data_IF_450969290275
#
_entry.id   IF_450969290275
#
_cell.length_a   1.000
_cell.length_b   1.000
_cell.length_c   1.000
_cell.angle_alpha   90.00
_cell.angle_beta   90.00
_cell.angle_gamma   90.00
#
_symmetry.space_group_name_H-M   'P 1'
#
loop_
_entity.id
_entity.type
_entity.pdbx_description
1 polymer ?
#
# COMPACT_ATOMS: atom_id res chain seq x y z
N UNK A 1 -27.84 25.72 -11.64
CA UNK A 1 -28.32 24.68 -12.55
C UNK A 1 -26.55 24.16 -13.08
N UNK A 2 -26.95 22.29 -12.93
CA UNK A 2 -26.18 22.06 -13.02
C UNK A 2 -25.30 21.27 -12.25
N UNK A 3 -25.42 21.36 -10.99
CA UNK A 3 -25.00 21.50 -9.69
C UNK A 3 -25.76 19.87 -9.20
N UNK A 4 -27.36 19.91 -9.34
CA UNK A 4 -27.83 19.26 -8.67
C UNK A 4 -28.33 17.76 -9.58
N UNK A 5 -28.12 16.66 -9.99
CA UNK A 5 -28.44 15.74 -10.43
C UNK A 5 -30.08 15.43 -10.90
N UNK A 6 -30.25 16.02 -11.86
CA UNK A 6 -31.63 16.13 -11.89
C UNK A 6 -32.63 17.71 -12.08
N UNK A 7 -31.81 18.52 -11.42
CA UNK A 7 -32.41 19.81 -11.63
C UNK A 7 -31.70 20.50 -12.59
N UNK A 8 -32.38 20.92 -13.84
CA UNK A 8 -31.90 21.08 -14.89
C UNK A 8 -32.42 23.15 -14.78
N UNK A 9 -31.75 24.05 -15.73
CA UNK A 9 -31.62 25.05 -16.06
C UNK A 9 -33.46 25.72 -15.38
N UNK A 10 -34.24 25.28 -16.24
CA UNK A 10 -35.93 25.89 -16.39
C UNK A 10 -36.15 25.13 -14.53
N UNK A 11 -36.03 24.02 -13.96
CA UNK A 11 -36.38 23.86 -12.97
C UNK A 11 -35.85 25.29 -11.70
N UNK A 12 -34.44 24.55 -11.62
CA UNK A 12 -33.32 25.72 -11.18
C UNK A 12 -34.52 27.09 -10.55
N UNK A 13 -34.39 28.10 -11.73
CA UNK A 13 -35.23 28.98 -12.05
C UNK A 13 -36.32 29.08 -11.28
N UNK A 14 -37.39 28.41 -11.29
CA UNK A 14 -38.66 28.18 -10.71
C UNK A 14 -38.46 28.18 -9.59
N UNK A 15 -37.52 27.28 -9.24
CA UNK A 15 -37.45 27.31 -7.47
C UNK A 15 -36.77 28.46 -6.74
N UNK A 16 -36.05 29.32 -7.56
CA UNK A 16 -35.48 30.35 -6.92
C UNK A 16 -36.10 31.31 -7.09
N UNK A 17 -37.15 31.36 -8.45
CA UNK A 17 -38.49 32.73 -8.36
C UNK A 17 -39.63 32.17 -7.27
N UNK A 18 -39.62 31.21 -6.64
CA UNK A 18 -40.43 30.78 -5.34
C UNK A 18 -40.23 31.29 -4.06
N UNK A 19 -38.68 30.58 -3.77
CA UNK A 19 -38.10 30.82 -2.73
C UNK A 19 -37.31 31.77 -2.73
N UNK A 20 -36.87 32.79 -3.71
CA UNK A 20 -35.72 34.02 -3.72
C UNK A 20 -34.64 34.02 -2.63
N UNK A 21 -34.39 34.62 -1.99
CA UNK A 21 -33.42 34.55 -0.79
C UNK A 21 -33.40 33.30 0.22
N UNK A 22 -34.72 32.52 0.62
CA UNK A 22 -34.61 31.99 1.03
C UNK A 22 -34.64 30.36 0.51
N UNK A 23 -34.15 30.10 -0.38
CA UNK A 23 -34.15 29.10 -1.30
C UNK A 23 -32.98 28.08 -0.53
N UNK A 24 -32.01 28.56 -0.86
CA UNK A 24 -31.41 27.35 0.23
C UNK A 24 -31.33 26.94 1.61
N UNK A 25 -31.83 27.54 2.63
CA UNK A 25 -32.84 27.58 3.63
C UNK A 25 -33.89 25.99 3.76
N UNK A 26 -34.90 26.74 2.69
CA UNK A 26 -35.95 25.86 2.43
C UNK A 26 -35.50 24.51 2.09
N UNK A 27 -34.77 24.47 0.85
CA UNK A 27 -34.26 23.00 0.69
C UNK A 27 -33.54 22.49 1.74
N UNK A 28 -32.76 23.16 2.87
CA UNK A 28 -32.00 22.30 3.43
C UNK A 28 -32.70 22.32 5.36
N UNK A 29 -33.92 22.86 5.57
CA UNK A 29 -34.63 22.30 6.39
C UNK A 29 -36.15 22.17 6.63
N UNK A 30 -36.49 22.53 5.33
CA UNK A 30 -38.26 22.69 4.86
C UNK A 30 -38.48 22.16 3.84
N UNK A 31 -37.78 21.26 3.22
CA UNK A 31 -37.77 20.42 1.92
C UNK A 31 -39.04 19.85 1.51
N UNK A 32 -39.93 19.86 2.20
CA UNK A 32 -41.48 19.26 2.07
C UNK A 32 -42.03 20.41 1.46
N UNK A 33 -41.58 21.89 1.25
CA UNK A 33 -42.10 22.54 0.59
C UNK A 33 -41.61 23.15 -0.97
N UNK A 34 -40.10 22.36 -1.10
CA UNK A 34 -40.30 22.26 -2.91
C UNK A 34 -41.17 21.35 -3.44
N UNK A 35 -42.31 20.90 -3.03
CA UNK A 35 -43.26 20.67 -3.88
C UNK A 35 -44.39 21.04 -4.65
N UNK A 36 -44.27 22.71 -3.68
CA UNK A 36 -45.15 23.54 -3.84
C UNK A 36 -44.61 24.53 -5.61
N UNK A 37 -43.87 23.64 -5.56
CA UNK A 37 -43.07 23.90 -7.23
C UNK A 37 -43.37 23.23 -8.19
N UNK A 38 -43.96 23.87 -9.46
CA UNK A 38 -44.59 22.69 -10.40
C UNK A 38 -43.80 21.98 -10.66
N UNK A 39 -43.45 20.56 -10.75
CA UNK A 39 -42.70 19.45 -11.18
C UNK A 39 -42.33 19.01 -10.27
N UNK A 40 -41.76 19.43 -9.47
CA UNK A 40 -41.25 18.86 -8.19
C UNK A 40 -42.00 17.71 -7.12
N UNK A 41 -41.89 16.29 -7.04
CA UNK A 41 -42.51 15.49 -6.40
C UNK A 41 -42.34 15.35 -5.15
N UNK A 42 -42.63 14.84 -4.04
CA UNK A 42 -42.18 14.48 -2.73
C UNK A 42 -40.47 13.90 -3.13
N UNK A 43 -40.23 12.52 -4.09
CA UNK A 43 -39.29 12.07 -4.64
C UNK A 43 -37.94 13.21 -5.28
N UNK A 44 -38.75 13.51 -5.72
CA UNK A 44 -37.61 15.13 -6.32
C UNK A 44 -36.97 15.98 -5.23
N UNK A 45 -37.92 16.20 -4.48
CA UNK A 45 -37.27 16.93 -3.47
C UNK A 45 -36.96 16.61 -2.49
N UNK A 46 -37.12 15.35 -2.26
CA UNK A 46 -35.65 14.47 -1.01
C UNK A 46 -35.05 14.44 -2.15
N UNK A 47 -34.79 13.87 -2.83
CA UNK A 47 -33.39 14.38 -4.03
C UNK A 47 -32.29 15.24 -3.94
N UNK A 48 -33.44 16.36 -4.13
CA UNK A 48 -32.58 17.61 -4.16
C UNK A 48 -31.92 17.88 -2.90
N UNK A 49 -32.66 17.54 -1.70
CA UNK A 49 -32.19 17.80 -0.56
C UNK A 49 -30.75 16.86 -0.16
N UNK A 50 -31.10 15.30 -0.63
CA UNK A 50 -30.02 14.55 -0.40
C UNK A 50 -28.35 15.51 -0.60
N UNK A 51 -28.51 15.50 -1.76
CA UNK A 51 -27.52 15.86 -2.95
C UNK A 51 -27.09 17.33 -2.33
N UNK A 52 -28.13 18.05 -1.96
CA UNK A 52 -27.58 19.76 -1.39
C UNK A 52 -26.83 19.32 0.07
N UNK A 53 -27.05 18.61 1.18
CA UNK A 53 -26.59 18.25 2.34
C UNK A 53 -25.46 17.54 1.87
N UNK A 54 -24.93 16.31 1.06
CA UNK A 54 -24.00 15.82 0.48
C UNK A 54 -22.38 16.59 -0.13
N UNK A 55 -23.23 17.69 -0.85
CA UNK A 55 -22.18 18.61 -1.20
C UNK A 55 -22.03 19.63 0.02
N UNK A 56 -22.49 20.28 0.91
CA UNK A 56 -22.46 21.18 1.94
C UNK A 56 -21.26 20.33 2.90
N UNK A 57 -21.90 18.69 3.14
CA UNK A 57 -20.54 17.92 3.98
C UNK A 57 -19.07 18.08 3.30
N UNK A 58 -19.17 17.61 2.30
CA UNK A 58 -18.15 17.50 1.29
C UNK A 58 -17.36 19.31 1.24
N UNK A 59 -17.98 20.23 1.07
CA UNK A 59 -17.04 21.37 1.05
C UNK A 59 -17.04 21.98 2.47
N UNK A 60 -17.22 21.43 3.32
CA UNK A 60 -16.98 21.55 5.28
C UNK A 60 -16.01 20.68 4.96
N UNK A 61 -15.95 19.53 5.26
CA UNK A 61 -14.49 18.78 4.87
C UNK A 61 -13.50 19.16 4.30
N UNK A 62 -13.91 19.37 3.22
CA UNK A 62 -12.81 20.60 2.28
C UNK A 62 -12.27 21.65 3.14
N UNK A 63 -12.72 22.00 3.98
CA UNK A 63 -12.28 23.70 4.14
C UNK A 63 -11.82 22.92 5.92
N UNK A 64 -12.31 22.00 6.23
CA UNK A 64 -11.32 21.72 7.63
C UNK A 64 -10.26 21.43 7.09
N UNK A 65 -9.74 20.00 6.37
CA UNK A 65 -8.91 19.54 5.88
C UNK A 65 -7.73 20.73 5.37
N UNK A 66 -8.21 21.61 4.35
CA UNK A 66 -7.47 22.96 4.51
C UNK A 66 -6.94 23.69 5.77
N UNK A 67 -7.62 23.86 6.71
CA UNK A 67 -6.97 24.30 7.56
C UNK A 67 -6.15 23.88 8.36
N UNK A 68 -5.94 22.39 7.88
CA UNK A 68 -4.19 21.67 8.21
C UNK A 68 -3.56 21.41 7.51
N UNK A 69 -3.79 22.07 6.15
CA UNK A 69 -2.70 22.69 5.36
C UNK A 69 -2.48 21.83 4.16
N UNK A 70 -3.87 20.84 3.98
CA UNK A 70 -4.23 19.29 3.08
C UNK A 70 -4.71 20.01 2.04
N UNK A 71 -3.75 19.38 0.87
CA UNK A 71 -3.80 19.98 -0.30
C UNK A 71 -5.18 19.08 -1.22
N UNK A 72 -6.14 19.98 -1.81
CA UNK A 72 -7.16 19.15 -2.68
C UNK A 72 -7.35 17.95 -3.14
N UNK A 73 -5.98 17.34 -3.81
CA UNK A 73 -5.89 16.55 -4.59
C UNK A 73 -6.12 15.28 -3.09
N UNK A 74 -5.69 15.81 -2.24
CA UNK A 74 -5.50 14.83 -0.73
C UNK A 74 -6.53 14.53 -0.17
N UNK A 75 -7.43 15.98 0.03
CA UNK A 75 -8.96 15.80 0.63
C UNK A 75 -9.77 15.08 0.02
N UNK A 76 -9.64 14.81 -1.21
CA UNK A 76 -10.13 14.00 -1.85
C UNK A 76 -10.15 12.30 -1.62
N UNK A 77 -8.96 12.16 -1.58
CA UNK A 77 -8.63 10.35 -1.32
C UNK A 77 -8.86 10.67 -0.04
N UNK A 78 -8.93 11.26 1.51
CA UNK A 78 -9.45 11.08 2.68
C UNK A 78 -10.35 11.34 3.10
N UNK A 79 -11.47 11.96 2.26
CA UNK A 79 -12.96 12.04 2.21
C UNK A 79 -13.46 10.47 1.17
N UNK A 80 -13.11 10.00 0.53
CA UNK A 80 -12.89 9.21 -0.12
C UNK A 80 -13.04 7.57 0.55
N UNK A 81 -11.97 7.81 1.62
CA UNK A 81 -11.63 6.42 2.12
C UNK A 81 -12.79 6.85 3.27
N UNK A 82 -12.62 7.62 4.29
CA UNK A 82 -13.20 7.99 5.43
C UNK A 82 -14.16 8.57 5.85
N UNK A 83 -14.95 9.39 4.29
CA UNK A 83 -16.18 9.91 4.50
C UNK A 83 -16.16 11.33 5.87
N UNK A 84 -17.30 11.26 6.84
CA UNK A 84 -17.76 11.92 7.49
C UNK A 84 -16.71 11.52 8.67
N UNK A 85 -16.65 10.05 8.80
CA UNK A 85 -15.21 9.37 9.80
C UNK A 85 -13.89 9.78 9.90
N UNK A 86 -13.66 10.40 8.77
CA UNK A 86 -12.55 11.43 9.10
C UNK A 86 -12.02 12.47 9.79
N UNK A 87 -13.19 13.08 10.04
CA UNK A 87 -13.10 14.05 11.51
C UNK A 87 -11.97 13.14 12.97
N UNK A 88 -12.68 12.29 12.86
CA UNK A 88 -12.61 11.17 14.50
C UNK A 88 -10.83 10.83 14.17
N UNK A 89 -10.73 10.41 12.99
CA UNK A 89 -9.30 9.79 12.62
C UNK A 89 -8.24 10.72 12.70
N UNK A 90 -8.83 11.49 12.21
CA UNK A 90 -7.62 12.81 12.26
C UNK A 90 -7.31 13.17 14.11
N UNK A 91 -8.47 13.28 14.42
CA UNK A 91 -8.07 14.30 15.81
C UNK A 91 -7.64 13.30 16.70
N UNK A 92 -8.28 11.94 16.72
CA UNK A 92 -7.52 10.89 17.64
C UNK A 92 -5.90 10.09 16.70
N UNK A 93 -6.08 9.67 15.98
CA UNK A 93 -4.90 9.14 15.47
C UNK A 93 -4.65 9.70 13.74
N UNK A 94 -4.11 10.73 13.48
CA UNK A 94 -3.53 10.96 12.17
C UNK A 94 -2.76 10.19 11.63
N UNK A 95 -2.21 9.50 12.32
CA UNK A 95 -0.75 9.08 11.46
C UNK A 95 -1.46 7.36 10.83
N UNK A 96 -2.97 7.19 10.90
CA UNK A 96 -3.54 6.60 9.78
C UNK A 96 -3.56 6.83 8.35
N UNK A 97 -3.70 8.39 8.36
CA UNK A 97 -3.15 8.44 6.85
C UNK A 97 -2.30 8.26 6.11
N UNK A 98 -0.71 8.06 6.81
CA UNK A 98 0.00 7.05 6.42
C UNK A 98 -0.18 5.80 6.28
N UNK A 99 -0.62 5.17 6.54
CA UNK A 99 -1.07 3.39 6.56
C UNK A 99 -2.04 3.13 5.60
N UNK A 100 -3.65 3.95 5.53
CA UNK A 100 -4.39 3.72 5.03
C UNK A 100 -4.34 4.58 3.75
N UNK A 101 -3.90 5.52 3.13
CA UNK A 101 -3.76 6.62 2.14
C UNK A 101 -2.33 6.53 1.39
N UNK A 102 -2.28 5.77 0.21
CA UNK A 102 -1.47 6.19 -0.72
C UNK A 102 -0.61 6.94 -1.59
N UNK A 103 0.22 7.30 -1.10
CA UNK A 103 1.34 8.93 -1.59
C UNK A 103 0.90 9.87 0.04
N UNK A 104 0.49 9.24 1.20
CA UNK A 104 0.89 9.94 2.26
C UNK A 104 1.87 9.35 2.91
N UNK A 105 3.04 9.80 3.35
CA UNK A 105 3.95 9.06 4.23
C UNK A 105 3.76 9.92 5.35
N UNK A 106 4.55 9.00 6.64
CA UNK A 106 4.86 9.29 7.89
C UNK A 106 5.00 11.33 7.89
N UNK A 107 6.05 11.59 7.31
CA UNK A 107 6.43 13.22 7.52
C UNK A 107 5.30 13.70 7.18
N UNK A 108 4.18 13.66 6.24
CA UNK A 108 3.30 14.38 5.84
C UNK A 108 2.39 14.35 6.92
N UNK A 109 2.01 13.12 7.28
CA UNK A 109 1.43 12.35 8.67
C UNK A 109 1.55 13.07 9.57
N UNK A 110 3.01 13.42 10.19
CA UNK A 110 3.30 14.24 11.43
C UNK A 110 3.09 15.54 11.04
N UNK A 111 3.29 16.35 9.89
CA UNK A 111 3.33 17.61 9.65
C UNK A 111 1.53 18.34 10.06
N UNK A 112 0.49 17.18 9.80
CA UNK A 112 -0.97 17.54 9.83
C UNK A 112 -1.29 16.85 11.38
N UNK A 113 -0.11 16.11 12.18
CA UNK A 113 -0.38 15.62 13.66
C UNK A 113 -0.34 17.02 14.22
N UNK A 114 0.91 17.78 14.34
CA UNK A 114 1.61 18.96 15.05
C UNK A 114 0.34 20.17 14.96
N UNK A 115 -0.21 20.47 13.46
CA UNK A 115 -1.15 21.21 13.24
C UNK A 115 -2.41 21.40 14.38
N UNK A 116 -2.51 19.57 14.56
CA UNK A 116 -4.01 19.29 15.25
C UNK A 116 -3.59 19.71 16.43
N UNK A 117 -2.53 19.77 17.22
CA UNK A 117 -2.07 19.46 18.29
C UNK A 117 -2.22 18.49 18.75
N UNK A 118 -1.43 17.25 18.21
CA UNK A 118 -1.42 16.08 19.15
C UNK A 118 0.44 15.94 19.26
N UNK A 119 0.38 15.48 20.04
CA UNK A 119 1.85 15.38 21.20
C UNK A 119 3.15 14.92 20.95
N UNK A 120 4.21 15.45 20.73
CA UNK A 120 5.06 14.35 20.16
C UNK A 120 5.93 13.56 20.43
N UNK A 121 5.17 12.96 21.97
CA UNK A 121 5.58 11.63 22.88
C UNK A 121 4.68 10.70 22.46
N UNK A 122 3.14 11.25 21.49
CA UNK A 122 2.28 10.11 21.81
C UNK A 122 2.30 9.20 21.20
N UNK A 123 2.10 7.85 22.09
CA UNK A 123 1.87 6.40 21.05
C UNK A 123 1.96 6.04 20.46
N UNK A 124 0.90 6.63 19.29
CA UNK A 124 0.43 6.22 17.86
C UNK A 124 1.76 7.51 16.80
N UNK A 125 1.91 8.15 17.23
CA UNK A 125 3.74 9.09 16.64
C UNK A 125 4.60 8.11 16.53
N UNK A 126 5.12 7.42 18.15
CA UNK A 126 6.11 6.81 17.92
C UNK A 126 5.54 4.92 17.36
N UNK A 127 4.78 4.88 17.47
CA UNK A 127 4.59 3.31 16.39
C UNK A 127 4.42 3.76 15.36
N UNK A 128 4.02 4.88 14.56
CA UNK A 128 4.17 5.12 13.23
C UNK A 128 4.99 5.35 12.38
N UNK A 129 6.12 6.36 13.64
CA UNK A 129 7.84 6.28 13.14
C UNK A 129 8.45 5.35 12.96
N UNK A 130 8.13 3.90 14.04
CA UNK A 130 9.02 3.03 14.05
C UNK A 130 8.44 1.79 12.79
N UNK A 131 7.40 1.62 12.61
CA UNK A 131 7.30 1.21 10.98
C UNK A 131 7.69 2.23 10.21
N UNK A 132 7.92 3.69 9.80
CA UNK A 132 8.58 4.35 8.85
C UNK A 132 9.64 3.95 8.28
N UNK A 133 10.60 3.93 9.93
CA UNK A 133 11.87 3.42 10.00
C UNK A 133 12.13 1.87 9.44
N UNK A 134 11.28 0.89 9.77
CA UNK A 134 10.90 -0.53 9.08
C UNK A 134 11.05 -0.15 7.35
N UNK A 135 10.12 0.84 6.79
CA UNK A 135 9.84 0.94 5.34
C UNK A 135 10.92 1.25 4.94
N UNK A 136 11.81 2.65 5.50
CA UNK A 136 13.19 3.54 4.99
C UNK A 136 14.15 2.23 4.88
N UNK A 137 14.50 1.65 5.78
CA UNK A 137 15.68 0.82 5.40
C UNK A 137 14.87 -0.63 4.37
N UNK A 138 14.15 -0.87 4.32
CA UNK A 138 13.27 -1.94 3.09
C UNK A 138 13.66 -0.94 1.75
N UNK A 139 13.23 0.08 1.60
CA UNK A 139 14.10 0.34 0.55
C UNK A 139 15.59 0.86 0.48
N UNK A 140 16.02 0.76 1.63
CA UNK A 140 17.47 0.07 1.60
C UNK A 140 17.70 -1.16 1.50
N UNK A 141 16.88 -1.89 0.80
CA UNK A 141 17.42 -3.27 0.59
C UNK A 141 17.24 -4.13 1.97
N UNK A 142 16.94 -3.83 3.19
CA UNK A 142 16.60 -4.67 4.61
C UNK A 142 15.56 -5.43 4.76
N UNK A 143 15.61 -6.21 4.85
CA UNK A 143 14.21 -7.03 5.15
C UNK A 143 13.92 -7.02 6.65
N UNK A 144 14.86 -6.67 7.64
CA UNK A 144 14.98 -6.15 9.35
C UNK A 144 15.81 -5.54 9.34
N UNK A 145 15.29 -4.96 10.90
CA UNK A 145 16.99 -4.09 11.25
C UNK A 145 17.14 -4.85 12.78
N UNK A 146 18.12 -4.96 13.39
CA UNK A 146 18.75 -5.66 14.58
C UNK A 146 18.42 -4.06 15.31
N UNK A 147 17.32 -4.98 16.13
CA UNK A 147 16.69 -4.33 18.14
C UNK A 147 17.19 -2.75 18.22
N UNK A 148 18.60 -3.02 18.44
CA UNK A 148 19.36 -1.80 18.68
C UNK A 148 19.83 -0.74 17.52
N UNK A 149 19.59 -1.25 16.18
CA UNK A 149 19.46 -0.07 15.45
C UNK A 149 18.62 0.65 15.15
N UNK A 150 17.18 -0.58 14.91
CA UNK A 150 15.97 0.37 14.83
C UNK A 150 15.46 1.27 15.90
N UNK A 151 16.13 0.76 17.38
CA UNK A 151 15.73 1.75 17.96
C UNK A 151 16.57 3.48 18.30
N UNK A 152 17.39 3.19 17.78
CA UNK A 152 18.63 4.20 17.37
C UNK A 152 17.98 5.06 16.25
N UNK A 153 17.39 4.66 15.14
CA UNK A 153 17.46 5.21 14.32
C UNK A 153 16.29 5.80 14.42
N UNK A 154 14.94 5.42 15.27
CA UNK A 154 13.82 5.61 15.47
C UNK A 154 14.12 6.49 16.40
N UNK A 155 14.78 6.33 17.24
CA UNK A 155 14.66 8.05 18.72
C UNK A 155 15.36 9.26 17.59
N UNK A 156 16.41 9.08 16.84
CA UNK A 156 17.12 10.09 16.00
C UNK A 156 15.97 10.31 15.08
N UNK A 157 15.27 9.95 14.55
CA UNK A 157 14.20 10.55 13.97
C UNK A 157 12.69 11.36 14.36
N UNK A 158 12.38 10.55 15.59
CA UNK A 158 11.71 10.90 16.68
C UNK A 158 11.86 11.93 17.15
N UNK A 159 13.07 12.28 17.61
CA UNK A 159 13.37 12.99 18.72
C UNK A 159 12.79 12.53 20.32
N UNK A 160 12.75 11.24 20.66
CA UNK A 160 12.40 10.38 21.77
C UNK A 160 13.15 9.55 22.37
N UNK A 161 12.92 9.58 23.87
CA UNK A 161 13.86 8.24 24.61
C UNK A 161 14.04 6.86 23.89
N UNK A 162 15.09 6.53 23.89
CA UNK A 162 15.08 5.08 23.59
C UNK A 162 14.23 3.98 24.71
N UNK A 163 14.01 4.11 25.44
CA UNK A 163 13.26 3.71 25.99
C UNK A 163 11.43 3.47 25.99
N UNK A 164 11.30 4.81 25.44
CA UNK A 164 9.72 5.10 24.62
C UNK A 164 9.43 4.41 23.85
N UNK A 165 10.61 4.01 22.71
CA UNK A 165 10.67 3.50 21.48
C UNK A 165 10.31 2.14 21.95
N UNK A 166 11.54 1.35 22.32
CA UNK A 166 11.72 -0.02 23.06
C UNK A 166 10.27 -0.60 23.57
N UNK A 167 9.77 0.06 24.25
CA UNK A 167 8.14 0.01 24.82
C UNK A 167 6.95 0.03 23.24
N UNK A 168 7.38 0.68 22.91
CA UNK A 168 6.33 0.89 21.83
C UNK A 168 6.50 -0.32 20.58
N UNK A 169 8.26 -0.83 20.51
CA UNK A 169 8.13 -1.92 19.94
C UNK A 169 7.76 -3.24 20.44
N UNK A 170 7.34 -3.28 21.65
CA UNK A 170 6.63 -4.22 22.36
C UNK A 170 5.27 -4.70 21.83
N UNK A 171 4.72 -3.26 22.11
CA UNK A 171 3.29 -3.01 21.99
C UNK A 171 3.44 -3.64 20.48
N UNK A 172 3.97 -3.02 19.38
CA UNK A 172 4.04 -3.34 17.99
C UNK A 172 3.75 -4.58 17.70
N UNK A 173 4.34 -5.29 18.31
CA UNK A 173 4.95 -7.02 18.59
C UNK A 173 3.29 -8.00 18.73
N UNK A 174 2.89 -6.90 19.83
CA UNK A 174 1.40 -7.84 20.51
C UNK A 174 0.53 -7.43 19.32
N UNK A 175 0.48 -6.12 18.88
CA UNK A 175 -1.07 -5.80 17.84
C UNK A 175 -0.35 -6.47 16.31
N UNK A 176 0.93 -7.66 16.08
CA UNK A 176 1.04 -8.00 14.96
C UNK A 176 1.71 -6.95 13.91
N UNK A 177 1.91 -5.73 14.33
CA UNK A 177 2.21 -4.80 13.44
C UNK A 177 4.42 -5.45 13.24
N UNK A 178 4.47 -5.40 13.87
CA UNK A 178 6.50 -6.16 13.65
C UNK A 178 6.27 -7.48 14.36
N UNK A 179 7.30 -8.57 13.71
CA UNK A 179 7.70 -9.61 14.25
C UNK A 179 9.07 -9.24 14.97
N UNK A 180 9.52 -9.31 16.28
CA UNK A 180 10.86 -9.90 16.69
C UNK A 180 10.89 -11.33 17.01
N UNK A 181 12.30 -11.60 16.10
CA UNK A 181 12.61 -12.64 16.13
C UNK A 181 13.85 -12.91 17.37
N UNK A 182 13.86 -13.51 17.86
CA UNK A 182 14.95 -14.03 18.71
C UNK A 182 16.03 -14.88 17.63
N UNK A 183 17.59 -13.78 17.98
CA UNK A 183 18.67 -14.83 17.19
C UNK A 183 19.82 -14.45 18.71
N UNK A 184 21.03 -15.53 18.00
CA UNK A 184 22.04 -15.90 19.17
C UNK A 184 22.49 -14.32 19.61
N UNK A 185 22.53 -13.21 18.54
CA UNK A 185 23.37 -12.38 18.78
C UNK A 185 22.74 -10.98 19.29
N UNK A 186 21.85 -10.80 18.06
CA UNK A 186 20.87 -9.66 18.69
C UNK A 186 19.51 -9.67 18.51
N UNK A 187 18.30 -9.62 19.07
CA UNK A 187 16.80 -9.66 18.52
C UNK A 187 16.93 -8.95 16.68
N UNK A 188 16.12 -9.35 15.82
CA UNK A 188 16.00 -9.21 14.98
C UNK A 188 14.21 -8.14 14.52
N UNK A 189 14.45 -7.18 14.21
CA UNK A 189 12.95 -6.37 14.19
C UNK A 189 12.50 -6.74 12.51
N UNK A 190 11.37 -7.15 12.06
CA UNK A 190 10.68 -7.24 10.65
C UNK A 190 9.62 -6.25 10.97
N UNK A 191 9.47 -5.52 9.87
CA UNK A 191 7.49 -5.23 9.76
C UNK A 191 7.04 -6.65 9.36
N UNK A 192 5.43 -6.61 9.83
CA UNK A 192 4.85 -7.98 9.73
C UNK A 192 5.31 -8.87 8.74
N UNK A 193 4.68 -7.90 7.74
CA UNK A 193 4.47 -8.21 5.81
C UNK A 193 5.87 -8.81 5.63
N UNK A 194 6.50 -8.45 5.78
CA UNK A 194 8.21 -8.67 5.09
C UNK A 194 8.57 -9.79 5.87
N UNK A 195 8.46 -10.19 6.67
CA UNK A 195 8.48 -11.36 7.41
C UNK A 195 8.19 -12.50 7.15
N UNK A 196 6.47 -12.61 7.01
CA UNK A 196 5.81 -13.62 6.07
C UNK A 196 6.31 -13.55 4.83
N UNK A 197 6.55 -12.78 3.84
CA UNK A 197 6.67 -12.57 2.62
C UNK A 197 8.39 -13.19 2.54
N UNK A 198 9.51 -13.40 3.45
CA UNK A 198 10.36 -14.12 3.45
C UNK A 198 10.28 -15.22 3.69
N UNK A 199 9.61 -15.47 4.46
CA UNK A 199 9.00 -17.24 5.11
C UNK A 199 8.27 -18.19 4.30
N UNK A 200 7.33 -17.11 3.30
CA UNK A 200 6.41 -17.65 2.34
C UNK A 200 7.71 -18.30 1.31
N UNK A 201 8.18 -17.48 1.04
CA UNK A 201 9.50 -17.42 -0.48
C UNK A 201 10.35 -18.42 0.12
N UNK A 202 10.92 -18.85 1.45
CA UNK A 202 11.73 -19.60 1.51
C UNK A 202 10.68 -21.02 1.49
N UNK A 203 9.50 -21.18 2.35
CA UNK A 203 8.66 -22.50 2.00
C UNK A 203 8.28 -22.91 0.33
N UNK A 204 7.73 -21.98 -0.01
CA UNK A 204 7.90 -22.15 -1.65
C UNK A 204 9.58 -22.75 -2.77
N UNK A 205 10.41 -21.89 -1.95
CA UNK A 205 11.85 -22.43 -3.00
C UNK A 205 11.93 -23.86 -2.17
N UNK A 206 11.79 -24.22 -0.97
CA UNK A 206 12.28 -25.05 -0.23
C UNK A 206 11.03 -26.63 -1.08
N UNK A 207 9.56 -26.13 -1.53
CA UNK A 207 8.93 -27.12 -2.15
C UNK A 207 8.98 -27.46 -3.13
N UNK A 208 9.73 -26.48 -3.80
CA UNK A 208 10.26 -26.66 -5.14
C UNK A 208 11.17 -27.36 -5.34
N UNK A 209 12.12 -27.62 -4.51
CA UNK A 209 13.83 -28.27 -4.74
C UNK A 209 13.47 -29.93 -4.18
N UNK A 210 12.55 -30.14 -3.38
CA UNK A 210 11.99 -31.41 -3.01
C UNK A 210 11.63 -32.44 -3.84
N UNK A 211 11.20 -31.45 -5.07
CA UNK A 211 10.06 -32.30 -5.67
C UNK A 211 10.99 -33.08 -6.90
N UNK A 212 12.34 -32.54 -7.00
CA UNK A 212 12.66 -33.08 -8.27
C UNK A 212 14.48 -33.79 -7.80
N UNK A 213 14.15 -35.19 -6.35
CA UNK A 213 15.11 -35.68 -5.92
C UNK A 213 14.63 -37.63 -6.22
N UNK A 214 14.15 -37.83 -7.72
CA UNK A 214 13.73 -38.96 -8.42
C UNK A 214 15.46 -39.05 -9.50
N UNK A 215 16.03 -39.52 -8.47
CA UNK A 215 17.51 -39.98 -9.56
C UNK A 215 16.96 -40.38 -11.44
N UNK A 216 17.11 -39.20 -12.06
CA UNK A 216 17.15 -39.16 -13.73
C UNK A 216 17.48 -40.64 -13.89
N UNK A 217 17.39 -41.67 -14.49
CA UNK A 217 18.19 -42.85 -14.55
C UNK A 217 18.53 -42.51 -16.09
N UNK A 218 20.18 -42.88 -15.93
CA UNK A 218 21.12 -42.71 -17.23
C UNK A 218 20.56 -42.86 -18.27
N UNK A 219 19.70 -43.31 -18.79
CA UNK A 219 19.09 -43.26 -20.01
C UNK A 219 18.50 -41.91 -20.18
N UNK A 220 17.83 -41.44 -19.13
CA UNK A 220 17.20 -39.76 -19.31
C UNK A 220 18.33 -38.93 -19.87
N UNK A 221 19.60 -38.98 -18.67
CA UNK A 221 20.52 -38.13 -19.20
C UNK A 221 21.20 -37.91 -20.93
N UNK A 222 21.13 -39.40 -21.09
CA UNK A 222 21.32 -39.27 -22.79
C UNK A 222 20.32 -38.82 -23.52
N UNK A 223 18.94 -38.88 -23.10
CA UNK A 223 17.99 -38.34 -24.16
C UNK A 223 17.84 -36.60 -24.07
N UNK A 224 18.46 -36.55 -22.90
CA UNK A 224 18.37 -34.59 -22.39
C UNK A 224 19.74 -34.21 -23.51
N UNK A 225 20.47 -34.64 -23.38
CA UNK A 225 21.89 -34.77 -24.19
C UNK A 225 21.22 -34.81 -25.86
N UNK A 226 20.73 -35.85 -26.09
CA UNK A 226 20.41 -35.94 -27.31
C UNK A 226 19.64 -35.05 -27.91
N UNK A 227 18.88 -34.38 -27.55
CA UNK A 227 17.83 -33.16 -27.82
C UNK A 227 18.47 -32.24 -27.60
N UNK A 228 19.33 -31.60 -26.32
CA UNK A 228 20.27 -30.73 -26.79
C UNK A 228 21.38 -30.57 -28.17
N UNK A 229 21.91 -31.32 -28.50
CA UNK A 229 22.49 -31.61 -29.42
C UNK A 229 21.59 -31.55 -30.72
N UNK A 230 20.57 -31.57 -30.82
CA UNK A 230 19.86 -31.32 -31.86
C UNK A 230 18.97 -29.57 -32.11
N UNK A 231 18.82 -29.60 -30.82
CA UNK A 231 18.77 -27.92 -30.54
C UNK A 231 19.73 -27.42 -30.83
N UNK A 232 20.79 -27.22 -30.76
CA UNK A 232 22.08 -26.74 -31.00
C UNK A 232 22.43 -26.69 -32.48
N UNK A 233 22.31 -28.14 -33.04
CA UNK A 233 22.38 -28.08 -34.73
C UNK A 233 21.51 -27.13 -35.56
N UNK A 234 19.70 -27.54 -35.13
CA UNK A 234 19.12 -26.49 -35.35
C UNK A 234 19.02 -25.41 -35.39
N UNK A 235 19.48 -24.65 -34.17
CA UNK A 235 19.78 -22.73 -34.31
C UNK A 235 21.56 -22.43 -34.56
N UNK A 236 22.45 -23.59 -35.22
CA UNK A 236 23.95 -23.03 -35.19
C UNK A 236 23.90 -22.32 -33.89
N UNK A 237 23.61 -23.04 -33.10
CA UNK A 237 24.28 -22.19 -31.67
C UNK A 237 25.92 -23.18 -31.16
N UNK A 238 26.74 -22.33 -30.78
CA UNK A 238 27.61 -23.39 -29.80
C UNK A 238 27.57 -23.00 -28.43
N UNK A 239 27.36 -23.57 -27.70
CA UNK A 239 27.33 -23.43 -26.03
C UNK A 239 28.77 -24.07 -25.19
N UNK A 240 29.64 -23.41 -24.76
CA UNK A 240 30.17 -23.92 -24.25
C UNK A 240 29.99 -24.55 -23.08
N UNK A 241 30.96 -25.55 -22.20
CA UNK A 241 30.93 -26.54 -21.43
C UNK A 241 30.27 -26.45 -19.93
N UNK A 242 30.57 -25.35 -19.27
CA UNK A 242 29.29 -24.45 -18.21
C UNK A 242 28.20 -24.22 -18.58
N UNK A 243 27.56 -23.96 -20.22
CA UNK A 243 26.63 -23.12 -20.65
C UNK A 243 25.70 -24.66 -20.92
N UNK A 244 26.43 -25.86 -21.58
CA UNK A 244 25.87 -27.40 -21.16
C UNK A 244 25.47 -27.74 -20.03
N UNK A 245 26.42 -27.53 -19.20
CA UNK A 245 26.41 -28.50 -18.03
C UNK A 245 24.89 -27.18 -17.38
N UNK A 246 24.92 -25.68 -17.51
CA UNK A 246 24.09 -25.54 -16.68
C UNK A 246 22.24 -26.00 -17.45
N UNK A 247 22.10 -25.99 -18.63
CA UNK A 247 20.99 -26.97 -19.37
C UNK A 247 20.65 -28.40 -19.05
N UNK A 248 21.91 -29.18 -18.42
CA UNK A 248 21.60 -30.45 -18.13
C UNK A 248 21.46 -30.65 -16.59
N UNK A 249 21.54 -29.70 -15.58
CA UNK A 249 21.54 -29.48 -14.29
C UNK A 249 20.06 -28.99 -13.71
N UNK A 250 19.78 -27.87 -14.77
CA UNK A 250 18.53 -27.42 -15.29
C UNK A 250 17.11 -28.09 -14.99
N UNK A 251 17.41 -29.43 -15.38
CA UNK A 251 16.08 -30.36 -15.58
C UNK A 251 15.99 -31.67 -14.76
N UNK A 252 17.72 -31.22 -14.24
CA UNK A 252 18.04 -31.89 -12.94
C UNK A 252 16.85 -31.89 -11.35
N UNK A 253 17.44 -30.16 -11.59
CA UNK A 253 16.62 -29.64 -10.08
C UNK A 253 15.56 -28.49 -10.87
N UNK A 254 14.54 -28.91 -9.61
CA UNK A 254 13.65 -28.02 -9.37
C UNK A 254 13.83 -26.55 -9.34
N UNK A 255 15.43 -25.87 -8.79
CA UNK A 255 15.68 -24.73 -8.64
C UNK A 255 16.93 -24.68 -8.87
N UNK A 256 17.25 -23.65 -10.42
CA UNK A 256 18.54 -23.66 -10.14
C UNK A 256 18.97 -21.72 -10.55
N UNK A 257 19.96 -21.71 -9.91
CA UNK A 257 20.53 -20.14 -10.07
C UNK A 257 21.65 -19.74 -10.94
N UNK A 258 21.06 -19.48 -12.29
CA UNK A 258 22.50 -18.79 -13.54
C UNK A 258 22.64 -17.88 -13.33
N UNK A 259 24.40 -17.09 -12.62
CA UNK A 259 24.94 -15.79 -12.66
C UNK A 259 26.10 -16.16 -13.69
N UNK A 260 26.10 -14.61 -13.62
CA UNK A 260 27.47 -14.18 -14.60
C UNK A 260 27.48 -13.08 -15.38
N UNK A 261 28.52 -12.70 -15.72
CA UNK A 261 29.13 -11.17 -16.18
C UNK A 261 28.33 -11.12 -17.49
N UNK A 262 28.22 -9.68 -17.81
CA UNK A 262 27.75 -8.83 -19.15
C UNK A 262 28.16 -9.98 -20.52
N UNK A 263 27.27 -10.43 -21.15
CA UNK A 263 28.44 -11.22 -22.33
C UNK A 263 28.33 -12.29 -22.04
N UNK A 264 28.07 -13.18 -21.18
CA UNK A 264 28.30 -14.62 -20.95
C UNK A 264 27.46 -15.78 -21.74
N UNK A 265 26.68 -14.81 -22.05
CA UNK A 265 25.50 -15.75 -23.13
C UNK A 265 24.30 -16.50 -22.38
N UNK A 266 24.07 -15.82 -20.75
CA UNK A 266 23.29 -15.89 -19.87
C UNK A 266 21.54 -16.45 -20.48
N UNK A 267 21.33 -15.15 -21.34
CA UNK A 267 20.22 -15.07 -22.28
C UNK A 267 20.29 -16.42 -23.28
N UNK A 268 20.69 -17.10 -24.27
CA UNK A 268 21.28 -18.06 -24.82
C UNK A 268 20.94 -19.23 -24.17
N UNK A 269 21.97 -19.18 -23.31
CA UNK A 269 21.60 -20.72 -22.14
C UNK A 269 20.02 -20.49 -22.05
N UNK A 270 19.39 -19.87 -20.86
CA UNK A 270 18.14 -19.73 -20.98
C UNK A 270 17.10 -19.99 -21.97
N UNK A 271 17.20 -19.40 -23.07
CA UNK A 271 16.26 -19.66 -24.58
C UNK A 271 16.99 -21.25 -25.26
N UNK A 272 17.75 -21.56 -24.45
CA UNK A 272 18.03 -23.36 -24.89
C UNK A 272 17.21 -24.30 -23.94
N UNK A 273 17.04 -24.07 -22.76
CA UNK A 273 16.30 -24.29 -21.50
C UNK A 273 15.14 -24.56 -21.88
N UNK A 274 14.43 -23.66 -22.33
CA UNK A 274 12.94 -23.34 -22.43
C UNK A 274 12.32 -24.26 -23.56
N UNK A 275 13.13 -24.31 -24.86
CA UNK A 275 13.17 -25.41 -25.68
C UNK A 275 13.57 -26.77 -25.56
#
# INVERSE_FOLDING_TARGET
>A
SGAIKGVGEALAKRIVKKFGKDTFRVIEEEPERLVEVKGISERIAQQITDQMIEKREIREAFLFLQKYGITNTLAVKIYEKYGMGMYGILKENPYRLAEDIQGVGFRLADEIAEKIGIHTDSDYRIRSGILYTLLQASLEGHMFLPMRVLVRRSADLLQVPEEAIRAQIQNLHMDHKVVVKKTTDEPEVYAFSYYYAELNCARMLRELNVLMESELLDSEEKRIETILQRILKEQGLELDELQKNAVLECVKHGIMILSGGPGTGKTTTINTIIR
#
